data_IF_019764570585
#
_entry.id   IF_019764570585
#
_cell.length_a   1.000
_cell.length_b   1.000
_cell.length_c   1.000
_cell.angle_alpha   90.00
_cell.angle_beta   90.00
_cell.angle_gamma   90.00
#
_symmetry.space_group_name_H-M   'P 1'
#
loop_
_entity.id
_entity.type
_entity.pdbx_description
1 polymer ?
#
# COMPACT_ATOMS: atom_id res chain seq x y z
N UNK A 1 22.10 5.44 -16.63
CA UNK A 1 20.48 4.78 -16.85
C UNK A 1 20.06 5.53 -18.18
N UNK A 2 19.58 4.68 -19.02
CA UNK A 2 19.15 4.96 -20.38
C UNK A 2 17.10 4.34 -20.00
N UNK A 3 16.37 5.02 -20.38
CA UNK A 3 15.18 4.59 -20.46
C UNK A 3 14.43 5.39 -22.24
N UNK A 4 13.99 4.10 -22.40
CA UNK A 4 13.06 4.06 -23.93
C UNK A 4 12.18 5.48 -23.51
N UNK A 5 12.15 6.07 -24.57
CA UNK A 5 11.39 6.87 -24.94
C UNK A 5 9.78 6.83 -24.42
N UNK A 6 9.49 6.01 -25.14
CA UNK A 6 8.51 5.09 -24.75
C UNK A 6 8.12 4.30 -23.54
N UNK A 7 7.35 4.67 -22.35
CA UNK A 7 7.38 3.17 -21.67
C UNK A 7 6.18 3.23 -20.49
N UNK A 8 5.89 2.61 -20.07
CA UNK A 8 5.08 2.36 -18.92
C UNK A 8 5.45 3.04 -17.37
N UNK A 9 4.27 4.21 -17.10
CA UNK A 9 4.76 5.05 -16.02
C UNK A 9 4.41 4.97 -15.00
N UNK A 10 3.09 3.87 -14.99
CA UNK A 10 2.64 3.34 -13.72
C UNK A 10 1.27 2.35 -14.43
N UNK A 11 1.02 1.70 -13.82
CA UNK A 11 -0.13 0.77 -13.36
C UNK A 11 -0.76 0.65 -12.34
N UNK A 12 -1.93 0.19 -12.52
CA UNK A 12 -3.06 -0.38 -11.37
C UNK A 12 -4.12 -1.74 -11.57
N UNK A 13 -3.73 -2.52 -10.64
CA UNK A 13 -4.79 -3.69 -11.01
C UNK A 13 -5.86 -3.77 -9.45
N UNK A 14 -7.41 -4.62 -9.70
CA UNK A 14 -7.93 -4.77 -8.75
C UNK A 14 -8.73 -6.45 -9.12
N UNK A 15 -9.05 -6.85 -8.02
CA UNK A 15 -9.73 -7.74 -8.22
C UNK A 15 -10.40 -8.69 -7.83
N UNK A 16 -11.15 -9.49 -8.08
CA UNK A 16 -12.35 -9.77 -8.06
C UNK A 16 -12.62 -11.49 -8.05
N UNK A 17 -12.58 -11.92 -7.14
CA UNK A 17 -13.44 -13.54 -7.18
C UNK A 17 -14.49 -13.71 -7.95
N UNK A 18 -14.85 -15.08 -8.95
CA UNK A 18 -15.63 -15.43 -9.40
C UNK A 18 -15.31 -16.95 -9.19
N UNK A 19 -16.70 -17.20 -10.11
CA UNK A 19 -16.46 -19.19 -9.82
C UNK A 19 -15.85 -19.39 -10.78
N UNK A 20 -14.75 -20.44 -10.36
CA UNK A 20 -14.10 -20.78 -10.92
C UNK A 20 -12.79 -20.01 -10.99
N UNK A 21 -12.51 -19.28 -10.76
CA UNK A 21 -11.29 -18.52 -10.60
C UNK A 21 -11.37 -16.99 -10.19
N UNK A 22 -10.71 -15.65 -10.93
CA UNK A 22 -10.50 -14.49 -10.33
C UNK A 22 -10.43 -13.68 -11.58
N UNK A 23 -11.23 -12.33 -11.81
CA UNK A 23 -10.59 -11.63 -12.62
C UNK A 23 -9.75 -10.84 -11.96
N UNK A 24 -8.90 -10.06 -13.06
CA UNK A 24 -7.91 -8.92 -12.79
C UNK A 24 -8.24 -7.64 -13.69
N UNK A 25 -9.06 -6.88 -13.26
CA UNK A 25 -8.92 -5.68 -14.22
C UNK A 25 -7.78 -4.90 -14.02
N UNK A 26 -7.10 -3.94 -15.22
CA UNK A 26 -5.77 -3.54 -14.84
C UNK A 26 -5.56 -2.32 -15.77
N UNK A 27 -5.35 -1.09 -15.31
CA UNK A 27 -4.81 0.09 -15.98
C UNK A 27 -3.19 0.54 -16.42
N UNK A 28 -3.10 0.39 -17.32
CA UNK A 28 -2.20 0.92 -17.97
C UNK A 28 -1.23 2.29 -18.22
N UNK A 29 -0.27 3.07 -17.64
CA UNK A 29 -0.49 4.48 -18.13
C UNK A 29 0.79 4.45 -18.61
N UNK A 30 0.85 5.18 -20.16
CA UNK A 30 2.33 4.87 -20.79
C UNK A 30 2.53 6.66 -21.14
N UNK A 31 3.44 7.05 -21.60
CA UNK A 31 3.91 8.39 -22.22
C UNK A 31 3.82 8.59 -23.65
N UNK A 32 3.15 7.49 -24.38
CA UNK A 32 3.16 7.28 -26.30
C UNK A 32 1.78 6.45 -26.45
N UNK A 33 1.97 5.71 -27.42
CA UNK A 33 0.56 5.50 -27.86
C UNK A 33 0.60 3.86 -28.93
N UNK A 34 2.08 3.57 -28.81
CA UNK A 34 2.14 2.19 -29.44
C UNK A 34 1.23 1.33 -28.75
N UNK A 35 1.03 0.09 -29.10
CA UNK A 35 0.40 -1.30 -28.48
C UNK A 35 0.84 -1.28 -27.11
N UNK A 36 0.08 -2.08 -26.15
CA UNK A 36 -0.17 -2.14 -25.11
C UNK A 36 -0.37 -4.07 -25.20
N UNK A 37 0.37 -5.17 -24.44
CA UNK A 37 0.01 -6.36 -23.90
C UNK A 37 0.07 -6.10 -22.44
N UNK A 38 -0.53 -6.99 -22.20
CA UNK A 38 -0.47 -7.30 -20.51
C UNK A 38 -0.73 -9.06 -20.22
N UNK A 39 0.12 -9.64 -19.38
CA UNK A 39 0.18 -10.95 -19.47
C UNK A 39 0.21 -11.56 -17.76
N UNK A 40 -0.34 -12.46 -17.73
CA UNK A 40 -0.02 -12.80 -16.37
C UNK A 40 0.66 -14.84 -16.40
N UNK A 41 1.62 -14.81 -15.98
CA UNK A 41 1.77 -15.57 -15.67
C UNK A 41 1.97 -16.98 -14.42
N UNK A 42 1.99 -18.08 -14.64
CA UNK A 42 2.11 -19.35 -13.24
C UNK A 42 3.40 -19.71 -13.62
N UNK A 43 4.16 -19.27 -13.18
CA UNK A 43 5.46 -19.45 -12.84
C UNK A 43 6.38 -18.87 -14.33
N UNK A 44 6.21 -20.05 -15.01
CA UNK A 44 6.54 -19.47 -16.53
C UNK A 44 5.51 -19.69 -17.64
N UNK A 45 4.12 -19.96 -17.46
CA UNK A 45 3.09 -21.08 -18.12
C UNK A 45 2.22 -19.64 -18.14
N UNK A 46 2.09 -19.28 -18.98
CA UNK A 46 1.00 -18.07 -19.33
C UNK A 46 -0.41 -18.05 -19.11
N UNK A 47 -0.95 -17.79 -17.91
CA UNK A 47 -2.70 -18.40 -17.58
C UNK A 47 -3.31 -17.12 -18.24
N UNK A 48 -3.29 -15.98 -18.72
CA UNK A 48 -3.99 -14.95 -18.78
C UNK A 48 -3.23 -14.03 -20.38
N UNK A 49 -4.18 -12.94 -21.01
CA UNK A 49 -3.60 -11.97 -21.80
C UNK A 49 -4.55 -11.56 -21.85
N UNK A 50 -4.55 -9.95 -22.03
CA UNK A 50 -5.05 -8.90 -22.83
C UNK A 50 -3.78 -8.02 -23.39
N UNK A 51 -4.92 -7.21 -24.51
CA UNK A 51 -4.20 -6.36 -25.37
C UNK A 51 -4.86 -4.82 -24.64
N UNK A 52 -4.10 -3.76 -25.15
CA UNK A 52 -4.56 -2.22 -24.88
C UNK A 52 -4.25 -1.94 -23.04
N UNK A 53 -4.75 -0.48 -22.79
CA UNK A 53 -3.91 0.30 -21.53
C UNK A 53 -4.87 -0.19 -20.42
N UNK A 54 -6.20 -0.73 -20.83
CA UNK A 54 -7.32 -1.31 -20.23
C UNK A 54 -7.86 -2.95 -20.46
N UNK A 55 -7.98 -3.08 -19.43
CA UNK A 55 -8.82 -4.69 -19.74
C UNK A 55 -8.83 -5.44 -18.08
N UNK A 56 -9.57 -6.26 -18.49
CA UNK A 56 -9.70 -7.67 -17.77
C UNK A 56 -9.64 -8.86 -18.42
N UNK A 57 -8.36 -9.77 -16.99
CA UNK A 57 -7.86 -10.73 -17.01
C UNK A 57 -8.17 -12.21 -16.50
N UNK A 58 -9.01 -12.96 -17.25
CA UNK A 58 -9.67 -13.99 -16.46
C UNK A 58 -8.68 -15.06 -15.95
N UNK A 59 -8.40 -15.62 -14.96
CA UNK A 59 -7.60 -16.72 -14.26
C UNK A 59 -8.43 -17.63 -14.11
N UNK A 60 -8.49 -18.61 -14.84
CA UNK A 60 -8.95 -20.46 -14.28
C UNK A 60 -8.39 -20.46 -12.83
N UNK A 61 -8.89 -21.69 -12.05
CA UNK A 61 -8.68 -21.37 -10.87
C UNK A 61 -7.40 -20.77 -10.14
N UNK A 62 -7.76 -19.79 -10.19
CA UNK A 62 -6.94 -18.54 -9.72
C UNK A 62 -6.46 -19.41 -8.20
N UNK A 63 -4.84 -19.29 -8.16
CA UNK A 63 -4.06 -19.42 -7.17
C UNK A 63 -4.20 -18.61 -5.86
N UNK A 64 -5.03 -17.95 -4.88
CA UNK A 64 -4.89 -16.99 -3.70
C UNK A 64 -3.91 -16.15 -3.24
N UNK A 65 -3.73 -15.36 -2.79
CA UNK A 65 -2.70 -14.62 -1.87
C UNK A 65 -3.61 -14.73 -0.80
N UNK A 66 -2.85 -15.28 0.58
CA UNK A 66 -2.74 -15.29 1.79
C UNK A 66 -1.89 -15.05 2.74
N UNK A 67 -2.11 -15.25 3.93
CA UNK A 67 -1.24 -14.69 5.22
C UNK A 67 -0.77 -16.69 5.50
N UNK A 68 0.75 -16.19 5.51
CA UNK A 68 1.93 -17.12 5.67
C UNK A 68 1.96 -17.86 4.93
N UNK A 69 0.41 -18.07 3.42
CA UNK A 69 0.24 -18.66 2.09
C UNK A 69 0.62 -17.85 1.10
N UNK A 70 1.62 -16.89 0.64
CA UNK A 70 1.51 -16.64 -0.42
C UNK A 70 1.23 -17.21 -1.61
N UNK A 71 0.86 -16.62 -2.58
CA UNK A 71 0.76 -16.95 -3.99
C UNK A 71 1.07 -15.83 -4.73
N UNK A 72 2.31 -15.85 -5.82
CA UNK A 72 2.69 -14.26 -6.69
C UNK A 72 2.64 -15.00 -8.00
N UNK A 73 1.81 -14.13 -9.06
CA UNK A 73 1.37 -14.42 -10.70
C UNK A 73 2.25 -13.20 -10.90
N UNK A 74 3.54 -13.62 -12.23
CA UNK A 74 4.01 -12.66 -12.62
C UNK A 74 3.09 -12.05 -13.65
N UNK A 75 3.10 -10.69 -13.53
CA UNK A 75 2.85 -9.83 -14.07
C UNK A 75 3.63 -8.96 -15.36
N UNK A 76 3.42 -8.55 -16.59
CA UNK A 76 4.21 -8.43 -17.67
C UNK A 76 3.63 -7.31 -18.16
N UNK A 77 4.02 -6.48 -18.90
CA UNK A 77 3.44 -5.07 -19.55
C UNK A 77 4.38 -4.90 -20.53
N UNK A 78 4.12 -5.14 -21.50
CA UNK A 78 5.06 -4.70 -22.70
C UNK A 78 4.32 -3.62 -23.79
N UNK A 79 5.02 -3.11 -24.10
CA UNK A 79 4.44 -1.37 -25.10
C UNK A 79 5.55 -2.52 -26.69
N UNK A 80 4.89 -2.42 -27.78
CA UNK A 80 5.31 -2.77 -28.69
C UNK A 80 5.24 -1.97 -30.16
N UNK A 81 6.09 -1.66 -31.06
CA UNK A 81 6.04 -0.93 -32.21
C UNK A 81 5.82 -2.85 -33.25
N UNK A 82 4.39 -2.93 -33.89
CA UNK A 82 4.45 -3.91 -34.74
C UNK A 82 5.13 -5.36 -34.02
N UNK A 83 6.12 -5.95 -34.32
CA UNK A 83 6.95 -6.92 -33.23
C UNK A 83 8.07 -6.86 -32.82
N UNK A 84 8.86 -5.53 -32.56
CA UNK A 84 9.61 -4.71 -31.64
C UNK A 84 9.16 -4.90 -30.27
N UNK A 85 9.72 -4.84 -29.16
CA UNK A 85 9.55 -4.80 -28.07
C UNK A 85 9.79 -3.46 -27.53
N UNK A 86 9.26 -1.92 -27.67
CA UNK A 86 9.49 -0.97 -27.35
C UNK A 86 10.27 -0.90 -25.33
N UNK A 87 9.15 -1.35 -24.68
CA UNK A 87 9.18 -1.31 -23.21
C UNK A 87 8.75 -2.75 -22.41
N UNK A 88 9.21 -3.28 -21.55
CA UNK A 88 8.64 -4.22 -20.78
C UNK A 88 9.02 -4.07 -19.54
N UNK A 89 7.71 -4.08 -18.64
CA UNK A 89 7.45 -3.13 -17.24
C UNK A 89 7.13 -5.56 -16.44
N UNK A 90 8.08 -5.86 -15.50
CA UNK A 90 7.81 -6.79 -14.97
C UNK A 90 7.30 -6.74 -13.47
N UNK A 91 6.31 -7.25 -12.73
CA UNK A 91 5.51 -7.17 -11.23
C UNK A 91 5.00 -8.27 -10.95
N UNK A 92 4.89 -8.52 -9.67
CA UNK A 92 4.46 -9.73 -9.14
C UNK A 92 2.90 -9.40 -8.43
N UNK A 93 1.91 -9.95 -8.77
CA UNK A 93 0.56 -9.26 -8.08
C UNK A 93 0.47 -10.85 -7.37
N UNK A 94 -0.45 -10.55 -5.77
CA UNK A 94 -1.32 -11.49 -5.14
C UNK A 94 -2.79 -11.44 -5.42
N UNK A 95 -3.36 -12.14 -5.85
CA UNK A 95 -4.95 -12.13 -6.12
C UNK A 95 -5.39 -12.37 -5.06
N UNK A 96 -5.80 -11.66 -4.50
CA UNK A 96 -6.95 -11.38 -3.37
C UNK A 96 -7.89 -10.36 -3.00
N UNK A 97 -9.02 -10.56 -1.94
CA UNK A 97 -9.79 -9.79 -1.80
C UNK A 97 -9.65 -9.16 -0.11
N UNK A 98 -9.77 -7.94 0.08
CA UNK A 98 -9.78 -7.13 1.40
C UNK A 98 -11.00 -6.61 1.79
N UNK A 99 -11.88 -6.77 2.82
CA UNK A 99 -12.50 -5.88 3.21
C UNK A 99 -13.19 -5.94 4.49
N UNK A 100 -13.47 -4.62 4.90
CA UNK A 100 -14.18 -5.23 5.88
C UNK A 100 -15.52 -4.69 6.39
N UNK A 101 -16.25 -6.13 6.84
CA UNK A 101 -17.79 -5.99 7.04
C UNK A 101 -18.50 -7.08 8.54
N UNK A 102 -19.34 -5.70 8.61
CA UNK A 102 -20.04 -6.35 10.20
C UNK A 102 -19.35 -6.43 11.25
N UNK A 103 -17.64 -5.64 11.03
CA UNK A 103 -16.92 -5.37 12.10
C UNK A 103 -16.01 -6.07 11.92
N UNK A 104 -16.23 -7.12 10.88
CA UNK A 104 -15.06 -7.66 10.97
C UNK A 104 -13.91 -7.43 9.82
N UNK A 105 -12.52 -8.18 9.49
CA UNK A 105 -12.11 -8.13 8.29
C UNK A 105 -12.13 -9.10 7.76
N UNK A 106 -12.17 -9.21 6.48
CA UNK A 106 -12.50 -10.52 6.12
C UNK A 106 -11.20 -10.40 4.68
N UNK A 107 -10.58 -11.56 4.58
CA UNK A 107 -9.43 -12.18 3.25
C UNK A 107 -9.55 -12.88 2.49
N UNK A 108 -9.99 -13.00 1.27
CA UNK A 108 -10.73 -14.27 0.57
C UNK A 108 -12.10 -14.18 1.01
N UNK A 109 -12.68 -13.02 1.43
CA UNK A 109 -13.83 -14.11 2.14
C UNK A 109 -14.28 -14.24 3.02
N UNK A 110 -13.22 -14.71 3.85
CA UNK A 110 -12.95 -15.41 5.51
C UNK A 110 -12.67 -14.63 6.39
N UNK A 111 -13.30 -14.59 7.92
CA UNK A 111 -12.55 -13.89 8.75
C UNK A 111 -10.93 -13.91 8.97
N UNK A 112 -9.99 -13.20 9.31
CA UNK A 112 -8.98 -12.81 9.42
C UNK A 112 -8.99 -11.87 11.13
N UNK A 113 -8.12 -12.50 12.07
CA UNK A 113 -7.85 -11.83 12.77
C UNK A 113 -5.88 -11.20 12.90
N UNK A 114 -6.42 -9.59 12.91
CA UNK A 114 -4.77 -8.80 12.86
C UNK A 114 -3.79 -9.11 14.06
N UNK A 115 -2.93 -9.80 13.96
CA UNK A 115 -1.85 -9.99 14.84
C UNK A 115 -0.87 -9.37 14.45
N UNK A 116 -0.10 -8.00 15.46
CA UNK A 116 0.56 -7.69 14.83
C UNK A 116 1.18 -6.11 15.65
N UNK A 117 2.10 -5.73 15.50
CA UNK A 117 2.18 -4.08 16.04
C UNK A 117 3.08 -3.01 14.59
N UNK A 118 3.38 -1.94 15.35
CA UNK A 118 4.16 -0.88 14.64
C UNK A 118 5.33 -1.26 14.96
N UNK A 119 5.78 -1.52 13.70
CA UNK A 119 7.04 -1.81 13.35
C UNK A 119 8.06 -0.54 12.79
N UNK A 120 9.71 -1.03 12.91
CA UNK A 120 10.43 0.05 12.17
C UNK A 120 11.74 -0.75 11.42
N UNK A 121 12.05 0.35 10.35
CA UNK A 121 13.00 -0.90 9.27
C UNK A 121 14.06 -0.42 9.61
N UNK A 122 14.72 0.36 11.16
CA UNK A 122 16.06 0.13 11.42
C UNK A 122 16.36 -0.78 12.00
N UNK A 123 17.84 -1.04 12.00
CA UNK A 123 18.63 -1.84 12.66
C UNK A 123 19.81 -1.23 13.52
N UNK A 124 20.79 -1.83 14.12
CA UNK A 124 21.51 -1.31 15.07
C UNK A 124 22.61 -0.77 14.64
N UNK A 125 23.08 -2.35 13.25
CA UNK A 125 24.10 -1.34 12.19
C UNK A 125 24.29 -0.81 11.04
N UNK A 126 22.87 -0.67 10.63
CA UNK A 126 22.61 0.06 9.43
C UNK A 126 21.97 1.07 10.10
N UNK A 127 20.93 1.61 10.74
CA UNK A 127 20.18 2.08 11.12
C UNK A 127 19.02 2.32 9.75
N UNK A 128 18.26 3.15 9.17
CA UNK A 128 17.70 2.80 8.22
C UNK A 128 17.81 2.46 6.99
N UNK A 129 19.28 2.13 6.61
CA UNK A 129 20.07 1.53 5.12
C UNK A 129 19.30 0.28 5.10
N UNK A 130 19.25 0.29 3.92
CA UNK A 130 18.23 -1.29 3.40
C UNK A 130 19.41 -2.42 4.04
N UNK A 131 18.64 -3.36 4.40
CA UNK A 131 19.91 -4.71 4.13
C UNK A 131 18.34 -5.60 4.35
N UNK A 132 18.71 -6.28 3.43
CA UNK A 132 17.85 -7.84 3.32
C UNK A 132 17.45 -8.66 4.15
N UNK A 133 19.20 -8.81 4.77
CA UNK A 133 19.29 -9.87 5.59
C UNK A 133 18.65 -9.78 6.84
N UNK A 134 18.86 -8.26 7.59
CA UNK A 134 17.71 -7.93 8.83
C UNK A 134 16.10 -8.00 8.48
N UNK A 135 15.90 -7.50 7.38
CA UNK A 135 14.45 -7.71 7.06
C UNK A 135 14.04 -8.73 6.96
N UNK A 136 14.70 -10.10 6.60
CA UNK A 136 14.27 -11.41 6.27
C UNK A 136 13.81 -11.71 8.11
N UNK A 137 14.93 -11.50 8.47
CA UNK A 137 15.12 -12.32 9.70
C UNK A 137 13.78 -11.47 10.83
N UNK A 138 13.31 -10.37 10.53
CA UNK A 138 12.68 -9.81 11.13
C UNK A 138 11.25 -10.33 10.92
N UNK A 139 10.96 -10.94 9.69
CA UNK A 139 10.13 -11.94 9.30
C UNK A 139 9.41 -13.07 9.80
N UNK A 140 11.02 -13.85 9.38
CA UNK A 140 10.89 -14.95 10.58
C UNK A 140 10.66 -14.99 11.80
N UNK A 141 11.31 -13.75 12.77
CA UNK A 141 11.26 -13.50 14.20
C UNK A 141 9.58 -13.45 14.76
N UNK A 142 8.86 -12.13 13.45
CA UNK A 142 7.21 -11.98 13.29
C UNK A 142 6.78 -13.59 13.17
N UNK A 143 6.94 -14.54 12.15
CA UNK A 143 6.07 -15.58 12.19
C UNK A 143 5.95 -16.87 13.69
N UNK A 144 7.29 -16.06 14.17
CA UNK A 144 8.07 -17.44 15.13
C UNK A 144 7.12 -16.73 16.26
N UNK A 145 6.65 -15.32 16.47
CA UNK A 145 5.54 -15.15 17.65
C UNK A 145 3.89 -15.11 17.46
N UNK A 146 4.02 -15.48 15.49
CA UNK A 146 2.68 -15.32 15.65
C UNK A 146 2.30 -14.53 14.81
N UNK A 147 2.78 -13.38 14.93
CA UNK A 147 1.98 -12.14 13.86
C UNK A 147 2.38 -12.04 12.64
N UNK A 148 1.09 -11.78 11.97
CA UNK A 148 0.89 -12.14 10.76
C UNK A 148 0.40 -10.05 10.29
N UNK A 149 0.44 -9.22 10.74
CA UNK A 149 0.06 -8.04 10.39
C UNK A 149 1.64 -7.23 10.63
N UNK A 150 1.81 -5.82 10.03
CA UNK A 150 2.59 -4.72 11.15
C UNK A 150 1.86 -3.74 10.29
N UNK A 151 2.14 -2.43 11.24
CA UNK A 151 2.33 -0.87 10.16
C UNK A 151 3.58 -0.47 10.55
N UNK A 152 3.63 0.02 9.37
CA UNK A 152 5.28 0.65 8.49
C UNK A 152 5.30 1.93 9.61
N UNK A 153 5.16 1.74 11.04
CA UNK A 153 5.89 3.18 11.81
C UNK A 153 7.31 3.73 11.58
N UNK A 154 6.81 5.35 11.18
CA UNK A 154 5.95 6.24 11.01
C UNK A 154 5.88 6.42 9.50
N UNK A 155 6.54 6.13 8.00
CA UNK A 155 7.03 6.17 7.04
C UNK A 155 6.99 5.18 6.66
N UNK A 156 6.39 5.50 4.98
CA UNK A 156 6.55 4.19 4.33
C UNK A 156 8.05 3.86 3.87
N UNK A 157 8.11 2.11 3.78
CA UNK A 157 9.55 1.39 4.08
C UNK A 157 10.18 1.61 2.94
N UNK A 158 11.25 0.90 2.54
CA UNK A 158 12.04 0.48 0.88
C UNK A 158 11.08 -0.40 0.40
N UNK A 159 10.66 -0.46 -1.02
CA UNK A 159 9.89 -1.34 -1.62
C UNK A 159 10.54 -2.88 -1.41
N UNK A 160 11.51 -3.15 -1.40
CA UNK A 160 11.82 -4.17 -0.85
C UNK A 160 11.07 -4.58 0.32
N UNK A 161 11.01 -3.85 1.54
CA UNK A 161 10.11 -4.80 2.60
C UNK A 161 8.67 -5.24 1.61
N UNK A 162 8.19 -4.42 1.01
CA UNK A 162 6.77 -5.10 0.75
C UNK A 162 7.11 -6.14 0.00
N UNK A 163 7.61 -6.00 -0.97
CA UNK A 163 8.04 -6.89 -2.18
C UNK A 163 8.21 -8.48 -1.11
N UNK A 164 9.13 -8.19 -0.33
CA UNK A 164 8.84 -9.40 0.91
C UNK A 164 8.09 -9.79 1.23
N UNK A 165 7.35 -8.57 2.43
CA UNK A 165 6.05 -8.75 2.89
C UNK A 165 4.92 -9.72 1.67
N UNK A 166 5.04 -9.43 0.41
CA UNK A 166 4.03 -9.85 -0.66
C UNK A 166 4.24 -11.40 -0.63
N UNK A 167 5.74 -11.76 -0.85
CA UNK A 167 5.75 -13.38 -0.62
C UNK A 167 6.11 -14.09 0.66
N UNK A 168 6.44 -13.07 1.79
CA UNK A 168 5.75 -14.26 3.43
C UNK A 168 4.84 -14.10 3.67
N UNK A 169 3.87 -13.30 2.68
CA UNK A 169 2.45 -13.34 2.99
C UNK A 169 2.15 -12.53 4.78
N UNK A 170 2.54 -11.78 4.70
CA UNK A 170 2.31 -10.20 5.89
C UNK A 170 1.32 -9.49 5.65
N UNK A 171 0.73 -8.43 6.31
CA UNK A 171 -0.97 -7.89 5.96
C UNK A 171 0.61 -6.47 6.25
N UNK A 172 0.07 -5.14 5.64
CA UNK A 172 0.42 -4.30 5.92
C UNK A 172 -0.34 -3.22 5.98
N UNK A 173 -0.34 -2.46 7.20
CA UNK A 173 -1.02 -1.22 7.63
C UNK A 173 0.56 -0.49 6.50
N UNK A 174 -0.27 0.81 5.68
CA UNK A 174 1.21 1.34 5.36
C UNK A 174 0.65 2.87 5.65
N UNK A 175 1.88 3.48 6.42
CA UNK A 175 1.96 5.07 6.86
C UNK A 175 2.46 5.69 6.55
N UNK A 176 1.70 6.78 6.06
CA UNK A 176 2.57 8.19 5.43
C UNK A 176 3.49 8.90 6.57
N UNK A 177 4.08 9.27 6.50
CA UNK A 177 5.55 9.88 7.60
C UNK A 177 4.56 11.95 7.99
N UNK A 178 3.71 11.22 8.69
CA UNK A 178 3.00 12.37 9.32
C UNK A 178 3.06 12.10 11.26
N UNK A 179 3.95 12.69 11.66
CA UNK A 179 3.68 11.99 13.04
C UNK A 179 4.08 13.39 14.16
N UNK A 180 3.05 13.38 15.14
CA UNK A 180 3.30 14.40 16.31
C UNK A 180 2.62 15.46 15.93
N UNK A 181 1.76 15.28 15.39
CA UNK A 181 1.02 17.26 14.78
C UNK A 181 0.83 17.69 15.66
N UNK A 182 1.28 18.38 17.02
CA UNK A 182 0.88 19.30 18.17
C UNK A 182 1.71 20.41 18.26
N UNK A 183 1.32 20.91 19.27
CA UNK A 183 1.72 21.97 19.76
C UNK A 183 3.33 22.12 20.82
N UNK A 184 2.85 20.70 21.38
CA UNK A 184 4.06 20.90 22.62
C UNK A 184 3.73 19.51 23.44
N UNK A 185 4.80 18.74 23.21
CA UNK A 185 4.04 17.17 23.57
C UNK A 185 3.96 17.01 25.32
N UNK A 186 3.80 18.47 26.47
CA UNK A 186 3.62 18.41 27.43
C UNK A 186 1.77 19.00 27.52
N UNK A 187 1.42 19.87 26.61
CA UNK A 187 -0.20 19.91 26.14
C UNK A 187 -0.54 18.94 25.79
N UNK A 188 -0.26 17.96 25.01
CA UNK A 188 -0.62 17.05 23.88
C UNK A 188 -0.85 15.90 25.32
N UNK A 189 -0.01 15.15 26.61
CA UNK A 189 0.02 14.69 27.57
C UNK A 189 -1.14 14.89 28.05
N UNK A 190 -1.25 16.30 29.04
CA UNK A 190 -2.20 17.40 29.67
C UNK A 190 -3.59 16.42 28.86
N UNK A 191 -3.54 16.88 27.18
CA UNK A 191 -4.98 16.76 26.39
C UNK A 191 -5.74 15.32 26.68
N UNK A 192 -4.63 14.56 26.16
CA UNK A 192 -4.95 12.92 26.60
C UNK A 192 -5.10 12.59 28.20
N UNK A 193 -5.24 13.49 29.46
CA UNK A 193 -5.38 13.18 30.55
C UNK A 193 -6.72 14.37 30.97
N UNK A 194 -7.46 14.60 29.73
CA UNK A 194 -8.50 15.20 29.79
C UNK A 194 -8.74 16.80 30.49
N UNK A 195 -7.22 17.19 30.67
CA UNK A 195 -6.90 18.48 31.55
C UNK A 195 -5.65 19.26 30.59
N UNK A 196 -6.05 18.88 29.00
CA UNK A 196 -5.43 19.80 28.17
C UNK A 196 -6.06 21.16 27.90
N UNK A 197 -5.92 22.00 26.97
CA UNK A 197 -6.30 23.19 26.65
C UNK A 197 -6.80 23.07 24.96
N UNK A 198 -7.91 23.32 24.58
CA UNK A 198 -7.42 23.17 22.85
C UNK A 198 -6.99 24.29 22.54
N UNK A 199 -5.75 23.60 21.94
CA UNK A 199 -4.57 24.72 21.13
C UNK A 199 -5.08 24.72 19.77
N UNK A 200 -4.89 25.51 18.69
CA UNK A 200 -5.40 25.65 17.06
C UNK A 200 -4.26 25.38 16.69
N UNK A 201 -3.69 24.16 16.61
CA UNK A 201 -2.30 23.64 15.80
C UNK A 201 -2.78 23.73 14.33
N UNK A 202 -3.87 23.11 13.89
CA UNK A 202 -4.28 23.10 12.82
C UNK A 202 -4.55 24.94 11.65
N UNK A 203 -4.62 25.67 12.36
CA UNK A 203 -5.51 27.15 12.02
C UNK A 203 -4.15 27.53 11.90
N UNK A 204 -2.39 27.45 12.34
CA UNK A 204 -1.60 28.29 11.92
C UNK A 204 -1.30 28.75 10.38
N UNK A 205 -0.52 29.79 9.64
CA UNK A 205 -0.26 29.74 8.85
C UNK A 205 0.56 28.94 7.84
N UNK A 206 1.22 28.49 8.99
CA UNK A 206 1.96 26.77 8.37
C UNK A 206 0.92 25.77 7.65
N UNK A 207 0.02 25.33 8.24
CA UNK A 207 -1.21 24.48 8.09
C UNK A 207 -1.47 24.08 6.61
N UNK A 208 -1.51 25.38 5.64
CA UNK A 208 -1.91 25.04 4.51
C UNK A 208 -0.99 24.41 3.42
N UNK A 209 0.29 24.82 3.82
CA UNK A 209 1.76 23.95 3.17
C UNK A 209 1.70 23.15 3.59
N UNK A 210 1.76 22.48 5.28
CA UNK A 210 1.76 21.03 5.65
C UNK A 210 1.05 20.33 5.29
N UNK A 211 -0.20 20.81 5.05
CA UNK A 211 -1.29 19.69 4.42
C UNK A 211 -1.36 19.83 3.18
N UNK A 212 -0.55 20.76 2.21
CA UNK A 212 -0.24 20.09 0.48
C UNK A 212 1.05 19.06 0.25
N UNK A 213 2.12 19.30 1.77
CA UNK A 213 3.30 18.30 1.86
C UNK A 213 2.66 16.89 2.31
N UNK A 214 1.48 16.81 3.05
CA UNK A 214 0.59 15.79 3.26
C UNK A 214 0.04 15.01 2.24
N UNK A 215 -0.67 15.62 1.34
CA UNK A 215 -1.43 15.07 0.29
C UNK A 215 -0.39 14.71 -0.59
N UNK A 216 0.58 15.41 -0.51
CA UNK A 216 1.78 15.08 -1.89
C UNK A 216 2.43 13.35 -1.41
N UNK A 217 2.67 13.42 0.00
CA UNK A 217 3.27 12.16 0.25
C UNK A 217 2.32 11.33 0.46
N UNK A 218 1.34 11.46 0.85
CA UNK A 218 0.33 10.43 0.69
C UNK A 218 -0.17 9.96 -0.89
N UNK A 219 -0.22 10.56 -1.87
CA UNK A 219 -0.07 10.53 -3.61
C UNK A 219 1.20 9.73 -3.45
N UNK A 220 2.13 10.10 -3.49
CA UNK A 220 3.48 8.76 -3.44
C UNK A 220 3.66 7.55 -3.11
N UNK A 221 3.25 7.27 -1.74
CA UNK A 221 2.75 6.14 -1.04
C UNK A 221 1.76 5.30 -2.07
N UNK A 222 0.23 5.93 -1.94
CA UNK A 222 -0.04 4.84 -2.49
C UNK A 222 -0.18 4.97 -3.83
N UNK A 223 0.55 5.92 -4.86
CA UNK A 223 0.99 5.37 -6.25
C UNK A 223 1.93 4.11 -6.13
N UNK A 224 3.09 4.45 -5.26
CA UNK A 224 3.72 3.21 -5.30
C UNK A 224 3.21 2.37 -4.90
N UNK A 225 2.33 2.27 -3.86
CA UNK A 225 2.18 0.82 -2.89
C UNK A 225 0.93 -0.20 -3.38
N UNK A 226 -0.07 1.13 -4.40
CA UNK A 226 -1.14 0.48 -4.46
C UNK A 226 -1.61 -1.22 -4.89
N UNK A 227 -0.35 -1.85 -6.03
CA UNK A 227 -0.60 -2.93 -6.25
C UNK A 227 0.14 -3.89 -5.45
N UNK A 228 0.86 -3.94 -3.89
CA UNK A 228 1.23 -4.98 -3.02
C UNK A 228 -0.18 -5.83 -2.54
N UNK A 229 -0.16 -6.69 -2.62
CA UNK A 229 -1.41 -7.70 -2.45
C UNK A 229 -0.85 -7.82 -0.55
N UNK A 230 0.19 -7.41 0.21
CA UNK A 230 0.28 -7.15 1.13
C UNK A 230 -0.48 -6.46 2.39
N UNK A 231 -0.16 -4.83 1.21
CA UNK A 231 -1.38 -3.50 1.98
C UNK A 231 -2.53 -4.20 1.54
N UNK A 232 -2.79 -3.69 3.03
CA UNK A 232 -4.16 -3.77 3.30
C UNK A 232 -5.21 -2.51 3.68
N UNK A 233 -4.50 -1.63 4.21
CA UNK A 233 -5.16 -0.33 4.62
C UNK A 233 -4.21 0.54 4.54
N UNK A 234 -4.37 1.81 4.60
CA UNK A 234 -3.66 3.40 4.87
C UNK A 234 -3.30 4.25 5.93
N UNK A 235 -2.63 4.07 6.84
CA UNK A 235 -2.60 5.25 7.31
C UNK A 235 -2.17 5.91 7.61
N UNK A 236 -3.16 7.22 7.61
CA UNK A 236 -2.87 8.88 7.53
C UNK A 236 -2.01 9.27 8.33
N UNK A 237 -1.88 9.04 9.59
CA UNK A 237 -1.39 10.16 10.61
C UNK A 237 -0.69 9.05 11.98
N UNK A 238 0.31 9.39 12.48
CA UNK A 238 0.56 9.27 14.13
C UNK A 238 0.57 9.96 15.19
N UNK A 239 -0.72 9.70 16.06
CA UNK A 239 -0.50 10.39 17.12
C UNK A 239 -0.71 12.12 17.01
N UNK A 240 -2.14 12.40 15.86
CA UNK A 240 -2.07 13.84 16.44
C UNK A 240 -2.57 14.50 17.31
N UNK A 241 -2.44 15.76 17.50
CA UNK A 241 -3.37 16.47 18.79
C UNK A 241 -4.84 16.92 17.89
N UNK A 242 -6.24 15.34 18.47
CA UNK A 242 -7.15 15.52 17.48
C UNK A 242 -8.26 16.34 17.90
N UNK A 243 -7.54 16.88 19.59
CA UNK A 243 -8.48 18.18 20.05
C UNK A 243 -8.27 19.27 19.77
N UNK A 244 -7.66 19.81 19.14
CA UNK A 244 -7.67 21.05 18.08
C UNK A 244 -8.64 21.51 17.36
N UNK A 245 -8.83 22.70 17.30
CA UNK A 245 -9.53 23.39 16.70
C UNK A 245 -9.19 22.97 15.42
N UNK A 246 -9.80 22.79 13.75
CA UNK A 246 -9.73 22.66 12.48
C UNK A 246 -9.00 21.21 12.43
N UNK A 247 -8.83 20.25 12.81
CA UNK A 247 -8.76 19.16 13.28
C UNK A 247 -9.55 18.27 11.98
N UNK A 248 -10.49 18.17 11.57
CA UNK A 248 -11.74 17.50 10.72
C UNK A 248 -11.42 18.43 9.26
N UNK A 249 -11.27 19.54 9.27
CA UNK A 249 -10.95 20.16 8.18
C UNK A 249 -9.49 19.80 7.21
N UNK A 250 -8.77 19.68 8.29
CA UNK A 250 -6.88 19.08 8.09
C UNK A 250 -7.07 18.02 7.45
N UNK A 251 -7.60 16.81 8.47
CA UNK A 251 -7.47 15.20 8.58
C UNK A 251 -8.95 15.23 7.07
N UNK A 252 -10.12 15.25 7.24
CA UNK A 252 -11.02 15.24 6.28
C UNK A 252 -10.51 14.88 4.20
N UNK A 253 -9.63 15.95 4.40
CA UNK A 253 -9.17 15.61 2.79
C UNK A 253 -8.57 14.95 2.31
N UNK A 254 -7.82 14.50 3.46
CA UNK A 254 -6.86 13.39 3.52
C UNK A 254 -7.07 11.96 2.91
N UNK A 255 -8.03 11.62 4.09
CA UNK A 255 -8.94 10.30 3.85
C UNK A 255 -9.68 10.70 2.88
N UNK A 256 -10.27 11.20 2.02
CA UNK A 256 -11.42 11.47 1.07
C UNK A 256 -9.79 10.97 -0.19
N UNK A 257 -8.64 11.88 -0.39
CA UNK A 257 -7.54 11.66 -0.89
C UNK A 257 -7.04 10.37 -1.20
N UNK A 258 -7.16 9.60 0.02
CA UNK A 258 -6.48 8.42 -0.35
C UNK A 258 -8.00 6.87 -0.39
N UNK A 259 -9.08 7.61 -0.41
CA UNK A 259 -9.95 6.95 -0.83
C UNK A 259 -10.26 7.15 -2.29
N UNK A 260 -9.73 8.39 -3.05
CA UNK A 260 -9.71 8.50 -4.49
C UNK A 260 -8.67 8.20 -5.23
N UNK A 261 -7.45 7.91 -4.65
CA UNK A 261 -6.34 7.32 -5.41
C UNK A 261 -6.02 5.70 -5.32
N UNK A 262 -6.83 5.19 -4.32
CA UNK A 262 -6.67 3.87 -4.09
C UNK A 262 -7.45 2.96 -4.82
N UNK A 263 -7.06 2.34 -6.48
CA UNK A 263 -8.18 1.57 -6.96
C UNK A 263 -9.17 0.35 -6.07
N UNK A 264 -8.32 -0.12 -5.05
CA UNK A 264 -8.88 -1.33 -4.31
C UNK A 264 -9.82 -0.93 -3.07
N UNK A 265 -9.90 0.58 -2.74
CA UNK A 265 -10.90 1.04 -1.51
C UNK A 265 -10.54 0.73 -0.92
N UNK A 266 -9.46 0.03 -0.33
CA UNK A 266 -8.89 -0.40 1.21
C UNK A 266 -9.17 0.80 2.64
N UNK A 267 -9.27 0.41 3.22
CA UNK A 267 -9.69 0.74 4.85
C UNK A 267 -8.63 1.93 4.74
N UNK A 268 -9.22 2.97 5.62
CA UNK A 268 -8.13 4.14 6.01
C UNK A 268 -7.93 4.26 7.87
N UNK A 269 -6.75 4.40 8.15
CA UNK A 269 -6.69 4.44 9.30
C UNK A 269 -5.84 5.60 9.94
N UNK A 270 -5.79 5.69 11.69
CA UNK A 270 -4.20 6.19 11.66
C UNK A 270 -4.67 6.19 13.48
N UNK A 271 -3.35 6.73 13.73
CA UNK A 271 -2.92 5.62 15.17
C UNK A 271 -3.28 6.74 16.27
N UNK A 272 -3.99 7.23 16.90
CA UNK A 272 -4.60 7.70 18.33
C UNK A 272 -3.81 7.28 20.02
N UNK A 273 -3.52 8.18 20.60
CA UNK A 273 -3.21 7.64 21.99
C UNK A 273 -3.86 8.14 23.02
#
# INVERSE_FOLDING_TARGET
>A
LALPKERVLDFEVTHRLVDGGAEVDYTVTTNGSHDVTVEVLDGTTKVAEASGKTGTLKITNAKLWNVHAAYLYNFVIRITDGHAVIDEYFDKIGIRTFEVKDGHFLLNGKPVYLRGFGKHEDSDIRGRGLDLATVKRDYELMKWIGANCFRTSHYPYAEELYQMADEEGFLIIDEVPAVGFMQSTMNFLAANQGNGKKVGYFEKETTPKLLENHKAALTDMITRDKNHASVIAWSILNEPQCTSEGTEAYFKPLFDLAHELDPQKRPRTYAIV
#
